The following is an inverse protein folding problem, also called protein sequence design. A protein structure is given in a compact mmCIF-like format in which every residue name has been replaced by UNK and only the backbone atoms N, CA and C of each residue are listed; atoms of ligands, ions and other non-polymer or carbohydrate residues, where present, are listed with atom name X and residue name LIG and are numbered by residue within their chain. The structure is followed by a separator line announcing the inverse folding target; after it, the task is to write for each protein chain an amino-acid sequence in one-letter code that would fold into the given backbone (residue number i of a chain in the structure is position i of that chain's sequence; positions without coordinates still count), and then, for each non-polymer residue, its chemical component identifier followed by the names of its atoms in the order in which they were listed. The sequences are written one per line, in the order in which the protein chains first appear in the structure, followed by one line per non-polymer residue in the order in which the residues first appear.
data_IF_214133099892
#
_entry.id   IF_214133099892
#
_cell.length_a   1.000
_cell.length_b   1.000
_cell.length_c   1.000
_cell.angle_alpha   90.00
_cell.angle_beta   90.00
_cell.angle_gamma   90.00
#
_symmetry.space_group_name_H-M   'P 1'
#
loop_
_entity.id
_entity.type
_entity.pdbx_description
1 polymer ?
#
# COMPACT_ATOMS: atom_id res chain seq x y z
N UNK A 1 18.98 25.48 -0.93
CA UNK A 1 18.86 23.35 -1.01
C UNK A 1 18.46 23.10 0.19
N UNK A 2 17.17 22.79 -0.26
CA UNK A 2 16.17 23.06 0.49
C UNK A 2 15.37 22.13 1.11
N UNK A 3 14.57 21.99 2.40
CA UNK A 3 14.00 21.21 3.22
C UNK A 3 13.18 19.67 2.88
N UNK A 4 12.60 20.48 0.96
CA UNK A 4 11.50 19.27 0.16
C UNK A 4 12.65 17.82 -0.55
N UNK A 5 14.18 18.61 -0.46
CA UNK A 5 14.56 17.44 -0.96
C UNK A 5 15.42 16.24 0.19
N UNK A 6 15.08 16.99 1.66
CA UNK A 6 15.75 16.41 2.98
C UNK A 6 14.41 15.15 3.12
N UNK A 7 12.87 15.98 2.83
CA UNK A 7 11.72 15.32 3.02
C UNK A 7 11.47 14.39 2.41
N UNK A 8 11.84 14.55 1.02
CA UNK A 8 11.93 13.47 -0.33
C UNK A 8 12.62 12.16 0.25
N UNK A 9 14.00 12.23 0.64
CA UNK A 9 14.64 11.61 1.18
C UNK A 9 14.19 10.22 2.49
N UNK A 10 14.04 11.03 3.50
CA UNK A 10 13.18 11.09 4.84
C UNK A 10 12.05 9.70 4.02
N UNK A 11 11.00 9.95 3.48
CA UNK A 11 9.91 9.28 2.97
C UNK A 11 10.14 7.85 2.38
N UNK A 12 11.62 8.13 1.48
CA UNK A 12 11.93 6.95 1.29
C UNK A 12 12.52 6.50 1.78
N UNK A 13 13.26 6.24 2.94
CA UNK A 13 14.03 5.41 4.19
C UNK A 13 12.55 4.86 4.48
N UNK A 14 11.59 5.49 5.25
CA UNK A 14 10.77 5.15 5.59
C UNK A 14 9.82 4.07 5.01
N UNK A 15 9.78 4.12 3.05
CA UNK A 15 9.17 2.94 3.03
C UNK A 15 9.66 2.20 2.30
N UNK A 16 10.91 2.57 2.57
CA UNK A 16 12.05 1.09 1.76
C UNK A 16 12.48 0.22 3.59
N UNK A 17 11.95 0.83 4.70
CA UNK A 17 12.37 0.75 5.91
C UNK A 17 11.07 -0.32 6.11
N UNK A 18 9.90 -0.21 5.42
CA UNK A 18 8.60 -0.83 5.82
C UNK A 18 8.07 -1.73 4.86
N UNK A 19 9.37 -1.80 3.60
CA UNK A 19 9.60 -2.72 2.73
C UNK A 19 10.31 -4.10 3.09
N UNK A 20 11.29 -3.55 3.80
CA UNK A 20 12.04 -4.88 4.37
C UNK A 20 10.82 -5.40 5.66
N UNK A 21 9.96 -4.78 6.31
CA UNK A 21 9.49 -5.24 7.34
C UNK A 21 8.19 -6.85 6.75
N UNK A 22 7.53 -6.13 5.48
CA UNK A 22 6.91 -7.04 4.68
C UNK A 22 7.56 -8.05 4.03
N UNK A 23 8.92 -8.21 3.77
CA UNK A 23 9.82 -9.24 3.05
C UNK A 23 9.61 -9.85 3.89
N UNK A 24 10.17 -9.68 5.44
CA UNK A 24 10.71 -10.09 6.32
C UNK A 24 9.47 -11.36 6.53
N UNK A 25 7.98 -10.86 6.32
CA UNK A 25 7.02 -11.82 6.40
C UNK A 25 6.87 -13.28 5.75
N UNK A 26 7.49 -13.39 4.92
CA UNK A 26 8.05 -14.58 3.66
C UNK A 26 8.97 -14.91 4.31
N UNK A 27 9.90 -15.11 5.41
CA UNK A 27 11.65 -15.51 5.92
C UNK A 27 10.52 -16.50 7.34
N UNK A 28 11.49 -17.10 7.48
CA UNK A 28 11.73 -17.97 8.63
C UNK A 28 11.78 -17.07 9.74
N UNK A 29 11.43 -16.07 9.75
CA UNK A 29 11.49 -14.90 10.68
C UNK A 29 10.44 -15.15 12.16
N UNK A 30 11.06 -15.30 13.28
CA UNK A 30 10.25 -15.53 14.65
C UNK A 30 9.22 -14.32 15.10
N UNK A 31 9.44 -13.27 14.27
CA UNK A 31 8.25 -12.11 14.65
C UNK A 31 6.96 -12.52 14.13
N UNK A 32 6.10 -12.49 14.80
CA UNK A 32 4.77 -12.59 14.18
C UNK A 32 4.58 -11.72 12.99
N UNK A 33 3.67 -12.20 11.86
CA UNK A 33 3.08 -11.07 10.47
C UNK A 33 2.51 -10.05 10.75
N UNK A 34 1.49 -10.13 11.80
CA UNK A 34 0.42 -9.10 12.19
C UNK A 34 1.41 -8.36 13.21
N UNK A 35 2.77 -7.79 13.28
CA UNK A 35 3.91 -7.49 14.18
C UNK A 35 4.65 -6.57 13.09
N UNK A 36 5.16 -7.40 12.42
CA UNK A 36 5.88 -6.18 11.17
C UNK A 36 4.95 -6.01 10.12
N UNK A 37 3.92 -6.52 10.22
CA UNK A 37 2.88 -5.05 9.54
C UNK A 37 2.33 -4.13 10.45
N UNK A 38 2.26 -4.28 11.40
CA UNK A 38 2.26 -3.16 11.98
C UNK A 38 3.12 -2.23 12.66
N UNK A 39 4.61 -2.73 12.22
CA UNK A 39 5.46 -2.05 12.34
C UNK A 39 5.71 -1.13 11.36
N UNK A 40 5.19 -1.75 9.91
CA UNK A 40 5.11 -1.26 8.47
C UNK A 40 4.56 -0.54 8.58
N UNK A 41 3.04 -0.51 9.07
CA UNK A 41 2.27 0.49 8.94
C UNK A 41 2.78 2.06 9.55
N UNK A 42 3.32 1.63 10.99
CA UNK A 42 3.64 3.17 11.92
C UNK A 42 4.69 3.74 10.88
N UNK A 43 5.29 3.25 10.23
CA UNK A 43 6.60 3.65 9.52
C UNK A 43 5.95 4.42 8.32
N UNK A 44 4.75 3.52 7.57
CA UNK A 44 3.73 4.52 6.62
C UNK A 44 3.69 5.49 6.96
N UNK A 45 3.00 5.60 8.13
CA UNK A 45 1.89 6.61 8.81
C UNK A 45 3.16 8.09 8.82
N UNK A 46 3.60 7.69 9.74
CA UNK A 46 5.13 8.73 9.81
C UNK A 46 5.48 9.36 8.52
N UNK A 47 5.68 8.80 7.78
CA UNK A 47 5.86 9.35 5.82
C UNK A 47 4.72 10.18 5.40
N UNK A 48 3.71 10.10 6.22
CA UNK A 48 2.55 10.61 5.99
C UNK A 48 2.55 12.17 6.70
N UNK A 49 3.18 12.11 7.74
CA UNK A 49 2.79 12.75 8.85
C UNK A 49 3.59 14.22 8.02
N UNK A 50 5.00 14.26 7.54
CA UNK A 50 5.64 14.83 6.52
C UNK A 50 5.11 15.17 4.94
N UNK A 51 4.57 14.25 4.24
CA UNK A 51 3.59 14.01 3.36
C UNK A 51 2.55 13.86 3.09
N UNK A 52 1.52 14.34 3.40
CA UNK A 52 0.26 14.09 3.39
C UNK A 52 -0.51 12.90 2.40
N UNK A 53 0.19 13.68 0.95
CA UNK A 53 -0.28 13.09 -0.31
C UNK A 53 0.27 12.54 -1.09
N UNK A 54 1.34 11.73 -0.22
CA UNK A 54 2.28 11.18 -1.24
C UNK A 54 1.82 9.96 -1.70
N UNK A 55 1.14 9.89 -3.01
CA UNK A 55 1.00 8.68 -3.40
C UNK A 55 1.32 7.21 -3.18
N UNK A 56 3.03 6.87 -3.62
CA UNK A 56 3.44 6.24 -3.25
C UNK A 56 3.55 5.58 -1.83
N UNK A 57 3.41 6.04 -0.66
CA UNK A 57 3.24 6.01 0.62
C UNK A 57 1.74 5.62 1.13
N UNK A 58 0.78 6.28 0.45
CA UNK A 58 -0.86 5.79 0.43
C UNK A 58 -1.16 4.51 -0.38
N UNK A 59 -0.32 4.54 -1.38
CA UNK A 59 -0.44 2.60 -2.07
C UNK A 59 0.46 1.89 -1.44
N UNK A 60 1.89 2.01 -0.70
CA UNK A 60 1.87 1.27 0.35
C UNK A 60 1.37 1.07 1.73
N UNK A 61 0.51 2.02 1.97
CA UNK A 61 -0.05 2.08 3.36
C UNK A 61 -1.55 0.87 3.18
N UNK A 62 -1.85 1.11 2.11
CA UNK A 62 -3.12 0.18 1.08
C UNK A 62 -3.10 -1.28 1.30
N UNK A 63 -1.67 -1.76 0.68
CA UNK A 63 -1.37 -2.74 0.95
C UNK A 63 -0.76 -3.70 1.91
N UNK A 64 -0.43 -2.48 2.85
CA UNK A 64 0.01 -3.11 4.52
C UNK A 64 -1.59 -3.35 5.04
N UNK A 65 -2.24 -2.59 5.03
CA UNK A 65 -3.73 -2.58 5.61
C UNK A 65 -4.54 -3.32 5.32
N UNK A 66 -4.57 -4.30 3.58
CA UNK A 66 -4.86 -5.30 3.67
C UNK A 66 -4.42 -6.22 4.03
N UNK A 67 -3.38 -6.47 4.38
CA UNK A 67 -2.52 -7.49 4.93
C UNK A 67 -2.75 -7.72 5.97
N UNK A 68 -3.57 -6.18 6.97
CA UNK A 68 -4.10 -6.55 8.14
C UNK A 68 -5.19 -6.43 8.16
N UNK A 69 -6.03 -7.23 7.13
CA UNK A 69 -7.80 -7.25 7.07
C UNK A 69 -8.40 -5.80 7.25
N UNK A 70 -7.80 -4.83 7.31
CA UNK A 70 -8.21 -3.50 7.75
C UNK A 70 -8.52 -2.43 6.29
N UNK A 71 -9.77 -3.69 5.22
CA UNK A 71 -10.29 -3.56 4.31
C UNK A 71 -10.65 -2.18 3.94
N UNK A 72 -11.64 -1.59 5.42
CA UNK A 72 -12.28 0.10 4.94
C UNK A 72 -11.03 1.07 5.17
N UNK A 73 -10.46 0.76 5.94
CA UNK A 73 -8.91 1.86 5.46
C UNK A 73 -7.88 1.75 4.66
N UNK A 74 -7.85 0.75 4.33
CA UNK A 74 -6.68 0.13 3.26
C UNK A 74 -7.77 1.24 2.00
N UNK A 75 -9.15 0.86 1.63
CA UNK A 75 -9.71 1.65 0.86
C UNK A 75 -9.88 2.69 0.29
N UNK A 76 -9.80 3.48 1.79
CA UNK A 76 -10.08 5.26 2.03
C UNK A 76 -8.41 5.95 1.35
N UNK A 77 -7.16 5.01 1.78
CA UNK A 77 -6.59 5.36 1.43
C UNK A 77 -4.97 5.47 -0.24
N UNK A 78 -6.67 4.29 -0.66
CA UNK A 78 -6.03 3.57 -2.06
C UNK A 78 -7.30 4.47 -3.01
N UNK A 79 -8.57 4.82 -2.74
CA UNK A 79 -9.15 5.83 -3.31
C UNK A 79 -8.56 7.13 -3.61
N UNK A 80 -8.16 7.91 -2.01
CA UNK A 80 -7.17 9.31 -2.18
C UNK A 80 -5.89 9.08 -3.13
N UNK A 81 -4.95 8.08 -3.37
CA UNK A 81 -3.93 7.54 -4.25
C UNK A 81 -4.46 8.07 -5.77
N UNK A 82 -5.96 6.99 -6.05
CA UNK A 82 -6.66 7.34 -7.28
C UNK A 82 -6.74 8.77 -7.63
N UNK A 83 -7.48 9.39 -6.61
CA UNK A 83 -7.96 10.93 -6.95
C UNK A 83 -7.01 11.92 -6.93
N UNK A 84 -5.62 11.60 -6.06
CA UNK A 84 -4.45 12.65 -6.34
C UNK A 84 -3.64 12.00 -7.43
N UNK A 85 -4.31 11.63 -8.79
CA UNK A 85 -3.77 11.03 -9.91
C UNK A 85 -2.53 9.98 -10.31
N UNK A 86 -2.73 9.16 -8.92
CA UNK A 86 -1.72 7.56 -9.05
C UNK A 86 -2.10 7.26 -10.85
N UNK A 87 -0.59 6.99 -11.13
CA UNK A 87 -0.38 5.84 -12.14
C UNK A 87 0.47 4.90 -12.14
N UNK A 88 0.19 4.47 -10.94
CA UNK A 88 1.20 3.20 -10.20
C UNK A 88 0.01 1.93 -10.53
N UNK A 89 0.13 0.86 -11.27
CA UNK A 89 -0.55 -0.39 -11.04
C UNK A 89 -0.78 -0.90 -10.04
N UNK A 90 -0.11 -1.07 -8.92
CA UNK A 90 -0.28 -1.04 -7.47
C UNK A 90 -1.84 -0.74 -6.98
N UNK A 91 -1.62 1.11 -7.08
CA UNK A 91 -2.75 1.47 -6.24
C UNK A 91 -4.36 1.59 -6.65
N UNK A 92 -4.43 0.75 -8.32
CA UNK A 92 -5.65 -0.27 -8.79
C UNK A 92 -5.43 -1.80 -8.47
N UNK A 93 -4.75 -2.33 -8.63
CA UNK A 93 -4.76 -3.56 -8.00
C UNK A 93 -5.23 -3.85 -6.24
N UNK A 94 -4.77 -2.97 -5.22
CA UNK A 94 -4.64 -2.94 -3.73
C UNK A 94 -6.39 -3.37 -3.49
N UNK A 95 -6.75 -2.25 -3.98
CA UNK A 95 -8.67 -1.81 -4.04
C UNK A 95 -9.44 -3.23 -4.04
N UNK A 96 -8.75 -3.70 -5.57
CA UNK A 96 -9.34 -4.79 -5.82
C UNK A 96 -9.26 -5.83 -4.43
N UNK A 97 -8.07 -6.34 -4.01
CA UNK A 97 -8.07 -6.65 -2.61
C UNK A 97 -9.11 -6.57 -1.43
N UNK A 98 -8.80 -5.22 -1.18
CA UNK A 98 -9.27 -4.67 0.14
C UNK A 98 -10.94 -4.89 -0.02
N UNK A 99 -11.25 -5.13 -1.29
CA UNK A 99 -12.84 -5.45 -1.65
C UNK A 99 -13.64 -6.14 -1.97
N UNK A 100 -12.73 -7.74 -2.14
CA UNK A 100 -12.99 -9.20 -2.26
C UNK A 100 -13.89 -9.31 -1.16
N UNK A 101 -13.91 -8.71 -0.27
CA UNK A 101 -15.10 -9.35 1.26
C UNK A 101 -16.72 -8.88 1.34
N UNK A 102 -16.60 -7.87 0.57
CA UNK A 102 -17.79 -6.87 0.51
C UNK A 102 -18.62 -7.37 -1.07
N UNK A 103 -19.62 -6.94 -1.24
CA UNK A 103 -20.51 -6.90 -2.37
C UNK A 103 -20.31 -6.31 -3.78
N UNK A 104 -18.89 -5.66 -3.68
CA UNK A 104 -18.90 -4.79 -4.85
C UNK A 104 -17.53 -5.21 -5.94
N UNK A 105 -17.91 -6.57 -6.47
CA UNK A 105 -17.01 -6.94 -7.60
C UNK A 105 -16.73 -6.69 -8.45
N UNK A 106 -17.86 -6.03 -9.05
CA UNK A 106 -18.14 -5.15 -10.35
C UNK A 106 -17.38 -3.70 -10.41
N UNK A 107 -17.33 -2.84 -8.94
CA UNK A 107 -16.42 -1.82 -8.76
C UNK A 107 -14.75 -2.43 -8.44
N UNK A 108 -14.63 -3.46 -8.32
CA UNK A 108 -13.51 -3.88 -7.61
C UNK A 108 -12.61 -4.34 -9.02
N UNK A 109 -13.14 -5.07 -10.04
CA UNK A 109 -12.93 -5.15 -11.77
C UNK A 109 -12.71 -3.86 -12.49
N UNK A 110 -14.09 -3.00 -12.28
CA UNK A 110 -13.39 -1.83 -13.16
C UNK A 110 -12.28 -1.00 -12.46
N UNK A 111 -11.79 -0.67 -11.25
CA UNK A 111 -10.76 -0.03 -11.10
C UNK A 111 -9.60 -0.88 -11.36
N UNK A 112 -9.46 -2.49 -10.85
CA UNK A 112 -8.43 -2.99 -11.47
C UNK A 112 -8.41 -3.00 -13.41
N UNK A 113 -8.99 -2.95 -13.81
CA UNK A 113 -8.87 -2.75 -15.23
C UNK A 113 -8.65 -1.17 -15.97
N UNK A 114 -9.09 -0.33 -15.11
CA UNK A 114 -8.51 0.96 -15.15
C UNK A 114 -7.01 1.01 -15.01
N UNK A 115 -6.18 0.03 -13.62
CA UNK A 115 -4.92 -0.08 -13.44
C UNK A 115 -4.10 -0.99 -14.65
N UNK A 116 -4.65 -1.43 -15.76
CA UNK A 116 -4.21 -2.64 -16.03
C UNK A 116 -2.80 -2.26 -17.59
N UNK A 117 -3.34 -0.18 -17.45
CA UNK A 117 -2.70 -0.04 -18.60
C UNK A 117 -0.88 0.89 -18.05
N UNK A 118 -0.87 0.82 -16.60
CA UNK A 118 0.16 1.07 -15.57
C UNK A 118 1.27 0.46 -15.35
N UNK A 119 2.53 1.00 -15.30
CA UNK A 119 3.10 0.18 -14.55
C UNK A 119 3.44 0.05 -12.91
N UNK A 120 4.06 -0.93 -12.31
CA UNK A 120 4.35 -0.61 -10.88
C UNK A 120 5.55 0.12 -10.60
N UNK A 121 5.50 0.86 -9.56
CA UNK A 121 6.51 1.69 -9.02
C UNK A 121 7.23 0.97 -8.31
N UNK A 122 8.72 0.95 -8.63
CA UNK A 122 9.38 0.61 -8.02
C UNK A 122 9.52 0.32 -6.32
N UNK A 123 8.79 1.38 -5.65
CA UNK A 123 8.77 1.71 -4.40
C UNK A 123 7.48 1.44 -4.13
N UNK A 124 6.98 1.16 -4.40
CA UNK A 124 5.44 0.06 -4.39
C UNK A 124 5.09 -1.05 -4.37
N UNK A 125 4.27 -1.64 -3.77
CA UNK A 125 3.81 -3.40 -3.80
C UNK A 125 2.44 -3.50 -3.80
N UNK A 126 2.67 -5.04 -4.22
CA UNK A 126 0.73 -5.36 -4.27
C UNK A 126 0.57 -5.74 -2.54
N UNK A 127 -0.54 -5.87 -2.58
CA UNK A 127 -1.36 -6.76 -1.30
C UNK A 127 -1.23 -8.11 -1.63
N UNK A 128 -0.94 -8.63 -0.36
CA UNK A 128 -1.07 -9.81 -0.47
C UNK A 128 -2.60 -10.72 -1.02
N UNK A 129 -2.72 -11.27 -1.64
CA UNK A 129 -3.82 -12.02 -1.87
C UNK A 129 -3.90 -13.61 -2.57
N UNK A 130 -4.27 -14.23 -1.36
CA UNK A 130 -4.80 -15.71 -1.64
C UNK A 130 -5.77 -15.87 -2.88
N UNK A 131 -5.25 -16.58 -3.81
CA UNK A 131 -6.87 -16.78 -5.08
C UNK A 131 -7.05 -18.21 -4.58
N UNK A 132 -6.86 -19.04 -3.83
CA UNK A 132 -7.01 -20.36 -3.27
C UNK A 132 -8.25 -20.13 -2.24
N UNK A 133 -8.15 -19.14 -1.22
CA UNK A 133 -8.68 -19.20 0.07
C UNK A 133 -10.40 -18.43 -0.24
N UNK A 134 -10.71 -18.10 -1.78
CA UNK A 134 -11.57 -17.63 -2.34
C UNK A 134 -12.74 -18.59 -2.12
#
# INVERSE_FOLDING_TARGET
MSSEVTVNAQCRMLVTAARTLVDRTWTNDPVPYDALLGEARALLERALDDNPDEVAVLTCLGAVLCGLRLHAEAREYLVEAIHLGSTDRNTYFNPFVAMLERSSMNEARAVLKRGAAFTADPLTWEAYFDPHAM
#
